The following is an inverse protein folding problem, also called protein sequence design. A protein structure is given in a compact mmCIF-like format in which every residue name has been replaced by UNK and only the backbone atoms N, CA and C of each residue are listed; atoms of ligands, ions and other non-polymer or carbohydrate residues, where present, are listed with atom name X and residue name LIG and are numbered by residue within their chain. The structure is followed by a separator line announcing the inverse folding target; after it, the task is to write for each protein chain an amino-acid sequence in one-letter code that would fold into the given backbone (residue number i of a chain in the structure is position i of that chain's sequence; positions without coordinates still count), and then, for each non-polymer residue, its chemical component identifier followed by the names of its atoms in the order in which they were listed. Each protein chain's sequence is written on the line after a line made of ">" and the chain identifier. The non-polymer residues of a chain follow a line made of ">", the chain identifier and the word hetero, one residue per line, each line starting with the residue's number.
data_IF_676082862303
#
_entry.id   IF_676082862303
#
_cell.length_a   1.000
_cell.length_b   1.000
_cell.length_c   1.000
_cell.angle_alpha   90.00
_cell.angle_beta   90.00
_cell.angle_gamma   90.00
#
_symmetry.space_group_name_H-M   'P 1'
#
loop_
_entity.id
_entity.type
_entity.pdbx_description
1 polymer ?
#
# COMPACT_ATOMS: atom_id res chain seq x y z
N UNK A 1 1.43 17.89 -8.00
CA UNK A 1 0.43 16.79 -7.40
C UNK A 1 1.70 15.50 -7.20
N UNK A 2 2.63 15.18 -7.55
CA UNK A 2 4.01 14.07 -7.76
C UNK A 2 4.17 14.16 -6.03
N UNK A 3 4.63 15.53 -6.01
CA UNK A 3 5.42 15.85 -4.56
C UNK A 3 4.48 15.51 -3.04
N UNK A 4 3.04 16.28 -3.91
CA UNK A 4 2.03 15.36 -2.36
C UNK A 4 1.76 14.11 -2.54
N UNK A 5 2.14 13.22 -3.21
CA UNK A 5 1.71 12.15 -3.31
C UNK A 5 3.14 11.14 -2.82
N UNK A 6 4.18 11.46 -3.18
CA UNK A 6 5.56 11.00 -2.24
C UNK A 6 5.91 11.50 -1.14
N UNK A 7 5.12 12.41 -0.62
CA UNK A 7 5.21 12.80 0.78
C UNK A 7 4.26 11.83 1.74
N UNK A 8 3.03 11.53 1.20
CA UNK A 8 1.98 10.32 1.75
C UNK A 8 2.92 9.10 1.84
N UNK A 9 3.22 8.74 0.56
CA UNK A 9 3.89 7.34 0.23
C UNK A 9 5.32 7.05 0.46
N UNK A 10 6.36 8.07 1.27
CA UNK A 10 7.72 7.94 1.15
C UNK A 10 7.80 6.88 2.15
N UNK A 11 8.76 6.34 2.19
CA UNK A 11 9.80 5.23 3.05
C UNK A 11 10.94 4.61 2.61
N UNK A 12 11.45 3.80 2.30
CA UNK A 12 12.55 3.16 2.25
C UNK A 12 12.72 3.93 0.54
N UNK A 13 13.83 5.15 -0.14
CA UNK A 13 13.95 5.52 -0.73
C UNK A 13 15.09 4.66 -2.13
N UNK A 14 16.10 3.66 -1.23
CA UNK A 14 17.10 3.48 -1.91
C UNK A 14 16.85 1.60 -2.79
N UNK A 15 15.61 1.42 -2.47
CA UNK A 15 15.10 0.28 -3.24
C UNK A 15 13.56 0.66 -3.18
N UNK A 16 12.86 -0.73 -4.05
CA UNK A 16 11.61 0.04 -4.60
C UNK A 16 11.25 -1.50 -4.95
N UNK A 17 9.92 -1.65 -5.20
CA UNK A 17 8.98 -3.24 -5.89
C UNK A 17 9.07 -2.99 -6.78
N UNK A 18 9.16 -3.75 -7.73
CA UNK A 18 8.80 -4.13 -9.29
C UNK A 18 7.77 -5.20 -9.49
N UNK A 19 6.43 -4.99 -9.91
CA UNK A 19 5.89 -5.87 -10.30
C UNK A 19 5.44 -6.15 -11.68
N UNK A 20 5.79 -7.38 -12.63
CA UNK A 20 5.60 -7.64 -13.87
C UNK A 20 4.60 -8.10 -13.79
N UNK A 21 3.37 -7.74 -14.62
CA UNK A 21 2.11 -8.39 -14.91
C UNK A 21 2.67 -9.09 -16.40
N UNK A 22 2.29 -10.84 -16.27
CA UNK A 22 2.24 -11.30 -17.33
C UNK A 22 1.80 -11.46 -18.17
N UNK A 23 1.73 -11.47 -19.83
CA UNK A 23 0.61 -11.43 -20.50
C UNK A 23 -0.31 -12.42 -20.52
N UNK A 24 -1.34 -11.86 -20.50
CA UNK A 24 -2.68 -12.89 -20.77
C UNK A 24 -2.91 -13.93 -21.99
N UNK A 25 -2.43 -15.20 -21.79
CA UNK A 25 -2.47 -16.30 -22.97
C UNK A 25 -4.15 -16.04 -23.06
N UNK A 26 -4.52 -15.73 -24.22
CA UNK A 26 -5.77 -15.98 -25.00
C UNK A 26 -6.80 -16.62 -24.41
N UNK A 27 -6.84 -17.77 -23.65
CA UNK A 27 -7.54 -18.55 -22.84
C UNK A 27 -7.82 -18.19 -21.66
N UNK A 28 -7.80 -17.18 -21.38
CA UNK A 28 -7.96 -16.66 -19.92
C UNK A 28 -7.56 -17.02 -18.54
N UNK A 29 -6.33 -17.61 -18.32
CA UNK A 29 -5.34 -18.35 -17.95
C UNK A 29 -4.22 -17.09 -17.21
N UNK A 30 -4.54 -16.43 -16.03
CA UNK A 30 -4.19 -15.50 -15.32
C UNK A 30 -2.84 -15.80 -15.45
N UNK A 31 -1.66 -15.42 -16.15
CA UNK A 31 -0.42 -15.37 -16.03
C UNK A 31 0.31 -15.06 -15.24
N UNK A 32 0.86 -15.83 -13.72
CA UNK A 32 1.94 -14.99 -12.85
C UNK A 32 2.69 -13.99 -12.97
N UNK A 33 2.28 -13.15 -12.51
CA UNK A 33 3.27 -11.41 -12.79
C UNK A 33 4.50 -11.84 -11.61
N UNK A 34 5.35 -11.14 -12.13
CA UNK A 34 6.88 -11.46 -10.95
C UNK A 34 6.70 -10.22 -10.45
N UNK A 35 7.13 -10.89 -9.39
CA UNK A 35 7.19 -9.10 -8.20
C UNK A 35 8.80 -9.48 -7.44
N UNK A 36 9.48 -8.28 -7.56
CA UNK A 36 10.54 -8.79 -6.89
C UNK A 36 11.02 -7.15 -6.29
N UNK A 37 12.13 -6.90 -5.42
CA UNK A 37 12.76 -5.58 -4.90
C UNK A 37 13.52 -5.75 -6.04
N UNK A 38 14.14 -4.11 -6.48
CA UNK A 38 14.78 -3.53 -7.05
C UNK A 38 16.13 -3.00 -5.99
N UNK A 39 17.30 -2.84 -6.07
CA UNK A 39 17.65 -2.33 -5.07
C UNK A 39 18.83 -0.96 -6.09
N UNK A 40 17.27 0.27 -6.03
CA UNK A 40 17.68 1.40 -7.24
C UNK A 40 16.83 2.20 -6.38
N UNK A 41 17.10 3.91 -6.20
CA UNK A 41 16.41 5.04 -5.94
C UNK A 41 15.46 5.34 -6.66
N UNK A 42 14.26 5.53 -5.70
CA UNK A 42 13.27 5.71 -6.48
C UNK A 42 13.16 7.06 -7.28
N UNK A 43 13.24 7.37 -8.24
CA UNK A 43 13.28 8.26 -9.50
C UNK A 43 11.87 8.97 -9.65
N UNK A 44 12.01 10.62 -9.71
CA UNK A 44 11.05 11.22 -10.03
C UNK A 44 10.05 10.50 -11.24
N UNK A 45 10.53 10.15 -12.52
CA UNK A 45 10.39 9.47 -13.24
C UNK A 45 9.14 7.90 -13.02
N UNK A 46 10.11 7.47 -11.89
CA UNK A 46 8.87 6.09 -11.38
C UNK A 46 7.41 6.73 -10.82
N UNK A 47 7.77 7.70 -10.07
CA UNK A 47 6.93 8.57 -9.60
C UNK A 47 5.24 8.98 -10.19
N UNK A 48 5.96 9.19 -11.45
CA UNK A 48 4.95 10.10 -12.22
C UNK A 48 4.64 9.14 -13.49
N UNK A 49 5.42 7.90 -13.64
CA UNK A 49 5.19 6.36 -14.28
C UNK A 49 3.92 5.95 -13.81
N UNK A 50 3.96 5.97 -12.35
CA UNK A 50 2.91 5.37 -11.33
C UNK A 50 1.89 6.26 -11.80
N UNK A 51 1.70 7.57 -11.33
CA UNK A 51 0.64 8.59 -11.10
C UNK A 51 -0.26 8.46 -12.75
N UNK A 52 1.04 8.35 -13.72
CA UNK A 52 -0.08 7.68 -15.15
C UNK A 52 -0.41 6.88 -14.89
N UNK A 53 -0.25 5.92 -14.56
CA UNK A 53 -0.97 4.18 -14.96
C UNK A 53 0.06 3.63 -15.92
N UNK A 54 1.08 4.13 -16.56
CA UNK A 54 1.84 3.17 -17.37
C UNK A 54 3.07 2.53 -16.60
N UNK A 55 3.51 2.41 -15.19
CA UNK A 55 3.84 1.67 -14.71
C UNK A 55 3.46 1.37 -13.21
N UNK A 56 3.37 0.34 -12.45
CA UNK A 56 3.38 -0.20 -10.80
C UNK A 56 4.70 0.55 -10.31
N UNK A 57 4.21 1.08 -9.25
CA UNK A 57 5.23 1.32 -7.90
C UNK A 57 5.03 0.63 -6.73
N UNK A 58 6.07 0.11 -6.22
CA UNK A 58 6.00 -0.53 -4.45
C UNK A 58 6.75 0.09 -4.08
N UNK A 59 6.42 0.53 -2.71
CA UNK A 59 7.13 1.07 -1.97
C UNK A 59 6.88 0.44 -0.57
N UNK A 60 8.46 0.61 0.14
CA UNK A 60 8.80 -0.23 1.60
C UNK A 60 8.51 0.42 2.31
N UNK A 61 7.27 0.84 2.95
CA UNK A 61 6.81 1.26 4.18
C UNK A 61 8.03 2.20 5.31
N UNK A 62 9.19 0.81 5.42
CA UNK A 62 10.27 1.19 6.45
C UNK A 62 11.46 1.95 6.05
N UNK A 63 11.76 2.93 6.33
CA UNK A 63 13.25 3.55 6.07
C UNK A 63 13.77 3.19 7.28
N UNK A 64 15.40 3.36 6.97
CA UNK A 64 16.86 3.02 7.27
C UNK A 64 16.59 3.44 8.83
N UNK A 65 16.06 4.41 9.67
CA UNK A 65 15.83 4.51 11.34
C UNK A 65 14.70 3.40 11.53
N UNK A 66 14.39 2.63 10.61
CA UNK A 66 12.99 1.33 11.31
C UNK A 66 12.05 2.26 12.03
N UNK A 67 11.68 3.48 10.56
CA UNK A 67 10.35 4.29 10.94
C UNK A 67 9.50 4.09 10.07
N UNK A 68 8.30 4.63 9.98
CA UNK A 68 7.59 4.75 8.70
C UNK A 68 6.33 5.66 9.19
N UNK A 69 5.56 6.33 8.11
CA UNK A 69 4.51 7.60 8.12
C UNK A 69 3.54 6.99 7.80
N UNK A 70 3.51 5.55 7.68
CA UNK A 70 1.95 4.91 6.65
C UNK A 70 2.43 3.84 6.84
N UNK A 71 1.22 2.86 6.72
CA UNK A 71 1.18 1.22 6.78
C UNK A 71 0.03 0.69 6.43
N UNK A 72 -0.08 0.17 6.03
CA UNK A 72 -1.42 -1.10 5.20
C UNK A 72 -1.61 -2.73 6.06
N UNK A 73 -3.03 -2.37 6.07
CA UNK A 73 -3.38 -3.72 6.06
C UNK A 73 -4.00 -4.19 4.63
N UNK A 74 -3.48 -5.53 4.40
CA UNK A 74 -3.49 -5.97 2.83
C UNK A 74 -4.72 -7.32 3.15
N UNK A 75 -5.61 -7.21 2.37
CA UNK A 75 -6.79 -7.87 2.74
C UNK A 75 -7.12 -8.64 1.35
N UNK A 76 -6.50 -9.80 1.21
CA UNK A 76 -6.87 -10.54 0.10
C UNK A 76 -8.03 -11.13 -0.04
N UNK A 77 -8.80 -10.87 -0.80
CA UNK A 77 -10.44 -11.58 -1.29
C UNK A 77 -10.38 -11.81 -2.74
N UNK A 78 -10.84 -13.09 -3.17
CA UNK A 78 -10.77 -13.18 -4.56
C UNK A 78 -12.40 -13.25 -5.17
N UNK A 79 -13.54 -12.97 -4.34
CA UNK A 79 -14.63 -13.19 -4.87
C UNK A 79 -15.48 -12.13 -4.04
N UNK A 80 -16.00 -11.40 -4.47
CA UNK A 80 -17.25 -10.73 -3.85
C UNK A 80 -17.02 -9.65 -2.24
N UNK A 81 -15.44 -9.44 -2.69
CA UNK A 81 -15.40 -8.67 -1.16
C UNK A 81 -16.31 -7.29 -1.41
N UNK A 82 -16.75 -7.38 -0.01
CA UNK A 82 -17.67 -6.03 0.21
C UNK A 82 -16.76 -4.75 0.98
N UNK A 83 -16.56 -3.86 -0.18
CA UNK A 83 -15.97 -2.24 0.51
C UNK A 83 -16.78 -1.80 1.05
N UNK A 84 -17.92 -1.93 0.88
CA UNK A 84 -18.67 -1.39 1.63
C UNK A 84 -19.09 -1.10 2.68
N UNK A 85 -18.85 -2.69 3.14
CA UNK A 85 -18.98 -3.18 4.91
C UNK A 85 -17.90 -2.91 5.12
N UNK A 86 -16.87 -2.93 4.93
CA UNK A 86 -15.63 -2.77 5.59
C UNK A 86 -15.85 -1.29 5.85
N UNK A 87 -16.24 -0.39 4.92
CA UNK A 87 -15.66 1.34 5.40
C UNK A 87 -17.05 1.33 6.03
N UNK A 88 -18.54 0.73 6.06
CA UNK A 88 -19.26 1.19 7.38
C UNK A 88 -18.83 1.01 8.85
N UNK A 89 -17.75 -0.15 8.58
CA UNK A 89 -17.30 -1.09 10.23
C UNK A 89 -16.33 -0.08 10.31
N UNK A 90 -15.26 0.64 9.48
CA UNK A 90 -14.45 1.61 9.88
C UNK A 90 -14.97 2.87 10.52
N UNK A 91 -16.34 3.78 9.79
CA UNK A 91 -17.06 4.38 10.22
C UNK A 91 -17.36 4.05 11.61
N UNK A 92 -18.13 3.30 11.98
CA UNK A 92 -18.21 2.91 13.23
C UNK A 92 -17.47 3.11 14.24
N UNK A 93 -16.58 2.22 13.82
CA UNK A 93 -15.33 2.45 14.99
C UNK A 93 -14.60 3.90 15.09
N UNK A 94 -15.11 4.91 14.55
CA UNK A 94 -14.73 6.03 14.35
C UNK A 94 -12.99 5.59 13.60
N UNK A 95 -12.11 4.94 13.10
CA UNK A 95 -11.05 4.63 12.47
C UNK A 95 -10.57 5.74 11.69
N UNK A 96 -9.55 6.13 11.72
CA UNK A 96 -9.15 7.19 10.68
C UNK A 96 -8.02 6.49 9.39
N UNK A 97 -8.67 5.95 9.26
CA UNK A 97 -8.22 4.87 7.58
C UNK A 97 -8.76 4.97 6.62
N UNK A 98 -7.79 4.70 5.42
CA UNK A 98 -8.78 5.20 3.89
C UNK A 98 -8.48 3.74 3.55
N UNK A 99 -9.59 3.22 2.87
CA UNK A 99 -9.94 2.01 2.04
C UNK A 99 -9.40 2.34 0.44
N UNK A 100 -8.50 1.16 0.10
CA UNK A 100 -8.57 1.37 -1.45
C UNK A 100 -8.74 0.37 -1.89
N UNK A 101 -9.35 -0.15 -3.05
CA UNK A 101 -9.49 -1.19 -3.92
C UNK A 101 -7.68 -1.83 -3.71
N UNK A 102 -8.16 -2.98 -3.67
CA UNK A 102 -6.21 -4.25 -4.66
C UNK A 102 -7.06 -4.19 -5.71
N UNK A 103 -5.32 -4.56 -6.11
CA UNK A 103 -5.75 -5.19 -7.96
C UNK A 103 -6.39 -6.68 -7.54
N UNK A 104 -6.04 -7.79 -6.61
CA UNK A 104 -7.16 -8.48 -6.96
C UNK A 104 -8.64 -8.65 -6.55
N UNK A 105 -8.88 -7.47 -6.50
CA UNK A 105 -10.33 -6.86 -5.93
C UNK A 105 -10.63 -7.11 -4.46
N UNK A 106 -9.82 -7.53 -3.77
CA UNK A 106 -9.63 -7.13 -2.18
C UNK A 106 -9.36 -5.31 -1.88
N UNK A 107 -9.07 -5.64 -0.44
CA UNK A 107 -8.59 -4.10 0.31
C UNK A 107 -7.28 -3.94 0.66
N UNK A 108 -6.68 -2.47 -0.25
CA UNK A 108 -5.57 -1.57 1.32
C UNK A 108 -6.26 -0.61 1.99
N UNK A 109 -6.12 -1.43 3.14
CA UNK A 109 -6.57 -0.47 3.99
C UNK A 109 -5.42 0.28 4.96
N UNK A 110 -5.42 1.37 4.73
CA UNK A 110 -4.27 2.57 4.95
C UNK A 110 -3.98 3.16 6.16
N UNK A 111 -3.07 3.10 6.87
CA UNK A 111 -3.32 4.10 8.20
C UNK A 111 -2.29 5.03 7.94
N UNK A 112 -2.30 6.33 7.85
CA UNK A 112 -1.56 7.41 8.19
C UNK A 112 -0.99 8.48 9.07
N UNK A 113 0.32 8.93 9.51
CA UNK A 113 0.73 9.23 10.47
C UNK A 113 1.38 10.83 10.38
N UNK A 114 1.31 11.83 10.86
CA UNK A 114 1.71 13.28 10.61
C UNK A 114 3.14 13.05 10.77
N UNK A 115 3.86 12.83 11.55
CA UNK A 115 5.08 12.05 11.53
C UNK A 115 5.86 10.86 11.67
N UNK A 116 7.16 10.70 11.71
CA UNK A 116 7.57 9.41 11.50
C UNK A 116 7.62 8.27 12.85
N UNK A 117 6.48 7.37 13.23
CA UNK A 117 6.67 6.41 14.25
C UNK A 117 7.59 5.61 14.17
N UNK A 118 7.79 4.38 14.85
CA UNK A 118 8.67 3.14 14.56
C UNK A 118 7.88 1.81 14.06
N UNK A 119 7.97 1.39 12.85
CA UNK A 119 7.65 0.54 12.17
C UNK A 119 7.22 -0.79 13.33
N UNK A 120 7.60 -0.92 14.50
CA UNK A 120 6.86 -1.71 15.39
C UNK A 120 5.81 -1.14 15.54
N UNK A 121 5.42 0.01 16.46
CA UNK A 121 4.65 0.26 16.73
C UNK A 121 3.42 0.36 15.90
N UNK A 122 3.74 0.69 14.43
CA UNK A 122 2.73 0.88 13.18
C UNK A 122 2.24 -0.73 13.42
N UNK A 123 3.27 -1.46 13.11
CA UNK A 123 2.75 -2.83 13.08
C UNK A 123 1.94 -3.54 13.96
N UNK A 124 1.99 -2.69 15.48
CA UNK A 124 1.41 -3.61 16.39
C UNK A 124 -0.12 -2.35 16.47
N UNK A 125 -0.05 -1.44 15.99
CA UNK A 125 -1.49 -0.74 15.56
C UNK A 125 -2.31 -1.46 14.80
N UNK A 126 -1.74 -1.75 13.30
CA UNK A 126 -2.46 -2.51 12.59
C UNK A 126 -2.78 -3.81 13.04
N UNK A 127 -2.00 -4.45 14.06
CA UNK A 127 -2.58 -5.52 14.67
C UNK A 127 -3.99 -5.50 14.99
N UNK A 128 -3.82 -4.86 16.08
CA UNK A 128 -4.95 -4.42 16.94
C UNK A 128 -5.99 -3.84 16.05
N UNK A 129 -6.08 -3.24 14.90
CA UNK A 129 -7.03 -2.82 14.21
C UNK A 129 -7.63 -3.78 13.20
N UNK A 130 -7.12 -5.03 12.31
CA UNK A 130 -7.19 -5.58 12.01
C UNK A 130 -8.19 -6.73 12.26
N UNK A 131 -7.50 -7.37 13.69
CA UNK A 131 -8.44 -7.91 14.61
C UNK A 131 -10.07 -7.61 15.15
N UNK A 132 -9.78 -6.26 15.28
CA UNK A 132 -11.33 -5.15 15.30
C UNK A 132 -11.85 -5.36 14.26
N UNK A 133 -11.46 -5.20 13.06
CA UNK A 133 -11.87 -5.40 12.04
C UNK A 133 -12.23 -6.65 11.29
N UNK A 134 -12.26 -7.97 11.95
CA UNK A 134 -12.45 -8.65 11.50
C UNK A 134 -11.35 -9.87 10.90
N UNK A 135 -10.18 -8.96 10.59
CA UNK A 135 -9.29 -9.68 9.19
C UNK A 135 -8.34 -9.92 9.89
N UNK A 136 -7.97 -10.48 10.78
CA UNK A 136 -7.11 -11.16 11.86
C UNK A 136 -5.80 -12.23 10.76
N UNK A 137 -6.17 -12.45 9.74
CA UNK A 137 -5.35 -13.12 9.10
C UNK A 137 -4.49 -12.16 8.08
N UNK A 138 -4.94 -11.48 8.09
CA UNK A 138 -4.56 -10.43 6.79
C UNK A 138 -3.12 -10.04 6.87
N UNK A 139 -2.77 -9.77 6.10
CA UNK A 139 -0.83 -9.14 6.30
C UNK A 139 -0.94 -7.90 6.46
N UNK A 140 0.13 -7.24 7.52
CA UNK A 140 -0.01 -5.63 7.52
C UNK A 140 1.48 -5.13 6.71
N UNK A 141 1.65 -4.30 6.66
CA UNK A 141 3.09 -3.47 6.09
C UNK A 141 3.21 -2.04 6.73
N UNK A 142 4.42 -1.99 7.34
CA UNK A 142 5.46 -2.79 7.17
C UNK A 142 5.84 -4.06 7.92
N UNK A 143 6.25 -5.38 7.25
CA UNK A 143 6.08 -6.63 7.52
C UNK A 143 7.14 -6.70 8.36
N UNK A 144 8.58 -5.76 8.57
CA UNK A 144 9.20 -5.61 9.41
C UNK A 144 9.03 -4.97 10.52
N UNK A 145 9.84 -5.49 11.57
CA UNK A 145 9.61 -4.18 12.69
C UNK A 145 11.20 -3.50 12.70
N UNK A 146 11.92 -4.06 12.33
CA UNK A 146 13.16 -3.33 12.01
C UNK A 146 13.95 -3.91 10.57
N UNK A 147 14.88 -3.09 10.07
CA UNK A 147 15.87 -3.78 9.18
C UNK A 147 17.10 -4.70 10.10
N UNK A 148 17.31 -5.20 9.95
CA UNK A 148 18.46 -6.04 10.41
C UNK A 148 20.37 -5.54 9.66
N UNK A 149 20.33 -5.01 8.40
CA UNK A 149 21.03 -4.58 8.12
C UNK A 149 21.08 -3.36 6.92
N UNK A 150 21.67 -2.65 6.67
CA UNK A 150 21.90 -1.54 5.62
C UNK A 150 21.94 -2.49 4.17
N UNK A 151 21.93 -3.80 4.18
CA UNK A 151 21.41 -3.99 2.73
C UNK A 151 20.55 -4.79 3.09
N UNK A 152 19.81 -4.91 3.95
CA UNK A 152 18.16 -5.60 4.12
C UNK A 152 16.90 -4.26 3.86
N UNK A 153 16.07 -4.89 2.91
CA UNK A 153 15.13 -3.92 2.17
C UNK A 153 13.86 -3.94 2.60
N UNK A 154 13.31 -5.09 3.36
CA UNK A 154 12.34 -5.40 3.96
C UNK A 154 11.04 -5.28 2.83
N UNK A 155 10.04 -5.75 3.26
CA UNK A 155 8.89 -5.66 2.30
C UNK A 155 8.53 -4.77 1.49
N UNK A 156 8.22 -4.70 0.19
CA UNK A 156 7.23 -3.36 -0.60
C UNK A 156 5.81 -3.94 -0.76
N UNK A 157 4.85 -2.57 -0.79
CA UNK A 157 3.35 -2.44 -1.10
C UNK A 157 3.22 -1.92 -2.68
N UNK A 158 2.41 -2.07 -3.10
CA UNK A 158 2.21 -2.14 -4.71
C UNK A 158 1.13 -0.51 -4.45
N UNK A 159 1.64 0.31 -4.56
CA UNK A 159 0.45 1.68 -4.58
C UNK A 159 -0.58 1.74 -5.10
N UNK A 160 -1.56 2.18 -4.53
CA UNK A 160 -2.77 2.45 -4.91
C UNK A 160 -2.62 3.42 -6.45
N UNK A 161 -3.21 3.52 -7.22
CA UNK A 161 -3.04 4.14 -8.82
C UNK A 161 -2.62 3.62 -10.07
N UNK A 162 -3.03 2.31 -10.56
CA UNK A 162 -2.97 1.68 -11.34
C UNK A 162 -3.98 2.07 -11.78
N UNK A 163 -4.44 2.35 -13.39
CA UNK A 163 -5.41 3.02 -13.98
C UNK A 163 -6.89 2.22 -13.95
N UNK A 164 -6.35 0.99 -13.34
CA UNK A 164 -8.01 0.32 -12.87
C UNK A 164 -8.60 0.44 -11.38
N UNK A 165 -7.91 1.33 -10.89
CA UNK A 165 -8.42 2.40 -9.65
C UNK A 165 -9.17 3.64 -9.81
N UNK A 166 -8.79 4.40 -11.19
CA UNK A 166 -9.55 5.40 -11.47
C UNK A 166 -11.06 5.16 -12.50
N UNK A 167 -11.70 4.00 -11.92
CA UNK A 167 -13.33 4.12 -12.57
C UNK A 167 -14.07 3.71 -11.67
N UNK A 168 -13.45 3.47 -10.29
CA UNK A 168 -14.74 3.37 -9.31
C UNK A 168 -13.91 4.02 -8.33
N UNK A 169 -14.24 4.89 -7.28
CA UNK A 169 -14.52 5.23 -5.89
C UNK A 169 -13.53 5.83 -4.63
N UNK A 170 -12.79 6.69 -5.46
CA UNK A 170 -12.39 8.09 -4.56
C UNK A 170 -10.87 8.67 -5.29
N UNK A 171 -11.75 10.01 -5.74
CA UNK A 171 -10.88 11.04 -6.35
C UNK A 171 -9.49 11.38 -5.04
N UNK A 172 -8.43 11.62 -5.38
CA UNK A 172 -7.28 11.80 -5.14
C UNK A 172 -7.31 13.13 -3.65
N UNK A 173 -8.32 14.30 -4.75
CA UNK A 173 -8.92 15.19 -4.13
C UNK A 173 -9.40 14.77 -2.68
N UNK A 174 -9.94 13.63 -2.13
CA UNK A 174 -10.76 13.34 -0.68
C UNK A 174 -9.86 13.02 -0.31
N UNK A 175 -8.35 12.27 -0.41
CA UNK A 175 -7.46 11.63 0.22
C UNK A 175 -6.59 12.58 0.56
N UNK A 176 -6.29 13.60 -0.30
CA UNK A 176 -5.99 15.38 0.24
C UNK A 176 -6.55 16.03 1.49
N UNK A 177 -7.93 15.88 1.53
CA UNK A 177 -8.53 16.57 2.30
C UNK A 177 -8.54 15.44 3.77
N UNK A 178 -7.97 14.17 4.01
CA UNK A 178 -8.28 13.71 5.07
C UNK A 178 -6.52 13.87 5.99
N UNK A 179 -5.55 14.63 5.03
CA UNK A 179 -4.18 14.74 5.51
C UNK A 179 -4.23 16.66 5.93
N UNK A 180 -5.03 17.23 6.14
CA UNK A 180 -5.40 18.22 6.98
C UNK A 180 -5.86 18.69 8.20
#
# INVERSE_FOLDING_TARGET
>A
MIEKFKNIFEGLDRAHGVTIVGESNGNGTKVKGKSFVKREFITNDLWQKHLDGTDSLGVIPINDDNKCKWGCIDIDSYAGFDHQKLINKIKQFNLPLVVCRSKSGGAHVFLFTKDYVSASLMQDKLNEIRSVLGYGGSEVFPKQRELKSKDDTGNFLNLPYLIVVIQQDMPFSRMAKLLH
#
